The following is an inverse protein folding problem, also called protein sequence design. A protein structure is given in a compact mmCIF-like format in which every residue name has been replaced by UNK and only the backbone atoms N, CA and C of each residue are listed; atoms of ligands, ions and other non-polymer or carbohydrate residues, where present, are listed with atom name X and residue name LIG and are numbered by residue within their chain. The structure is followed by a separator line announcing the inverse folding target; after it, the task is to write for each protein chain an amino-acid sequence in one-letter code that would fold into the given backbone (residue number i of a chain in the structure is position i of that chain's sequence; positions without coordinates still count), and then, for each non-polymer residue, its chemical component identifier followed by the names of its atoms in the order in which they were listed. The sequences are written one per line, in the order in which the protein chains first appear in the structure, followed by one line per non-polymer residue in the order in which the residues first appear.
data_IF_857252902443
#
_entry.id   IF_857252902443
#
_cell.length_a   1.000
_cell.length_b   1.000
_cell.length_c   1.000
_cell.angle_alpha   90.00
_cell.angle_beta   90.00
_cell.angle_gamma   90.00
#
_symmetry.space_group_name_H-M   'P 1'
#
loop_
_entity.id
_entity.type
_entity.pdbx_description
1 polymer ?
#
# COMPACT_ATOMS: atom_id res chain seq x y z
N UNK A 1 15.18 -12.26 -30.09
CA UNK A 1 14.66 -11.01 -30.34
C UNK A 1 15.60 -9.93 -28.90
N UNK A 2 15.20 -8.42 -29.20
CA UNK A 2 15.96 -7.55 -28.19
C UNK A 2 15.04 -6.75 -27.85
N UNK A 3 15.56 -6.09 -26.76
CA UNK A 3 14.90 -5.21 -25.71
C UNK A 3 15.23 -3.89 -26.06
N UNK A 4 14.69 -3.23 -26.10
CA UNK A 4 15.17 -1.78 -25.72
C UNK A 4 15.35 -1.39 -24.29
N UNK A 5 15.60 -0.47 -23.91
CA UNK A 5 16.44 0.07 -22.69
C UNK A 5 15.29 0.78 -22.11
N UNK A 6 14.48 1.50 -22.73
CA UNK A 6 13.03 1.91 -22.52
C UNK A 6 12.29 0.74 -22.06
N UNK A 7 11.74 -0.33 -23.23
CA UNK A 7 11.28 -1.46 -22.96
C UNK A 7 11.26 -2.64 -21.59
N UNK A 8 12.89 -2.50 -21.25
CA UNK A 8 13.13 -3.16 -20.26
C UNK A 8 13.08 -2.37 -18.89
N UNK A 9 12.91 -0.60 -19.05
CA UNK A 9 12.43 -0.19 -18.13
C UNK A 9 10.83 -0.29 -18.03
N UNK A 10 10.29 -0.55 -18.64
CA UNK A 10 8.81 -0.79 -18.25
C UNK A 10 8.34 -2.08 -18.14
N UNK A 11 9.52 -3.21 -18.49
CA UNK A 11 9.51 -4.64 -17.68
C UNK A 11 9.73 -4.90 -16.20
N UNK A 12 10.53 -3.74 -16.07
CA UNK A 12 11.10 -3.75 -14.69
C UNK A 12 9.84 -2.36 -13.85
N UNK A 13 9.12 -1.76 -14.78
CA UNK A 13 8.12 -0.98 -13.61
C UNK A 13 7.11 -1.65 -13.14
N UNK A 14 6.65 -2.85 -14.06
CA UNK A 14 5.56 -3.50 -14.07
C UNK A 14 5.60 -5.15 -13.69
N UNK A 15 6.78 -5.42 -13.05
CA UNK A 15 6.77 -6.88 -12.61
C UNK A 15 5.96 -7.31 -11.68
N UNK A 16 5.58 -8.60 -12.19
CA UNK A 16 4.99 -9.34 -11.16
C UNK A 16 5.08 -10.99 -11.03
N UNK A 17 5.02 -11.54 -10.22
CA UNK A 17 4.84 -12.54 -9.81
C UNK A 17 4.71 -13.79 -10.54
N UNK A 18 4.07 -13.37 -11.91
CA UNK A 18 4.05 -14.17 -12.93
C UNK A 18 4.02 -13.94 -14.04
N UNK A 19 4.46 -14.62 -15.30
CA UNK A 19 4.53 -13.61 -17.02
C UNK A 19 2.98 -13.16 -16.91
N UNK A 20 1.69 -14.07 -16.86
CA UNK A 20 0.55 -13.42 -17.02
C UNK A 20 0.73 -12.05 -16.73
N UNK A 21 0.62 -12.25 -15.03
CA UNK A 21 0.28 -10.61 -14.46
C UNK A 21 1.13 -9.76 -14.71
N UNK A 22 2.51 -9.98 -15.31
CA UNK A 22 3.40 -9.04 -15.46
C UNK A 22 2.76 -8.06 -16.85
N UNK A 23 2.77 -9.41 -17.60
CA UNK A 23 1.74 -8.36 -19.31
C UNK A 23 0.60 -7.93 -18.68
N UNK A 24 -0.29 -8.31 -18.02
CA UNK A 24 -1.39 -8.04 -17.71
C UNK A 24 -1.36 -6.98 -17.25
N UNK A 25 -0.38 -6.20 -16.13
CA UNK A 25 -0.13 -4.81 -15.48
C UNK A 25 0.34 -3.91 -16.59
N UNK A 26 1.42 -4.45 -17.54
CA UNK A 26 1.28 -3.83 -19.12
C UNK A 26 0.17 -3.32 -19.87
N UNK A 27 -0.81 -4.16 -20.19
CA UNK A 27 -1.73 -4.09 -20.54
C UNK A 27 -2.74 -2.80 -20.06
N UNK A 28 -3.00 -3.11 -18.47
CA UNK A 28 -3.29 -1.44 -18.00
C UNK A 28 -2.83 -0.73 -17.87
N UNK A 29 -1.43 -0.64 -17.59
CA UNK A 29 -0.66 0.50 -17.73
C UNK A 29 -0.42 1.54 -19.19
N UNK A 30 -0.44 0.71 -20.16
CA UNK A 30 -1.02 0.97 -21.34
C UNK A 30 -2.47 1.92 -21.88
N UNK A 31 -3.25 1.80 -21.09
CA UNK A 31 -4.67 2.00 -21.31
C UNK A 31 -4.53 3.87 -20.46
N UNK A 32 -3.86 3.37 -19.50
CA UNK A 32 -3.59 4.63 -18.16
C UNK A 32 -2.66 5.53 -18.86
N UNK A 33 -1.69 5.35 -19.75
CA UNK A 33 -0.61 6.28 -20.40
C UNK A 33 -1.26 7.24 -20.82
N UNK A 34 -0.84 8.35 -20.85
CA UNK A 34 -1.32 9.94 -21.52
C UNK A 34 -0.75 10.22 -22.95
N UNK A 35 0.64 9.54 -22.79
CA UNK A 35 1.45 10.12 -24.07
C UNK A 35 1.54 8.60 -25.03
N UNK A 36 1.17 8.91 -26.31
CA UNK A 36 1.47 8.01 -27.29
C UNK A 36 2.98 7.05 -27.26
N UNK A 37 4.09 7.76 -27.41
CA UNK A 37 4.80 7.03 -27.05
C UNK A 37 5.51 6.07 -26.12
N UNK A 38 4.69 6.03 -25.04
CA UNK A 38 4.81 5.50 -23.51
C UNK A 38 3.79 4.44 -24.26
N UNK A 39 2.66 4.30 -25.04
CA UNK A 39 1.79 3.05 -24.90
C UNK A 39 2.06 2.35 -25.78
N UNK A 40 2.89 2.96 -26.85
CA UNK A 40 3.91 2.07 -28.03
C UNK A 40 4.80 1.38 -27.03
N UNK A 41 6.09 2.01 -26.17
CA UNK A 41 7.13 1.06 -25.58
C UNK A 41 5.94 -0.02 -24.69
N UNK A 42 5.38 0.64 -24.20
CA UNK A 42 4.64 -0.42 -22.92
C UNK A 42 4.13 -1.46 -23.96
N UNK A 43 3.02 -1.25 -25.07
CA UNK A 43 2.43 -2.56 -25.74
C UNK A 43 3.54 -3.42 -26.54
N UNK A 44 4.64 -2.72 -27.15
CA UNK A 44 6.11 -3.43 -27.86
C UNK A 44 6.74 -4.20 -26.55
N UNK A 45 6.73 -3.96 -25.12
CA UNK A 45 7.51 -4.59 -23.95
C UNK A 45 6.22 -6.05 -23.81
N UNK A 46 5.54 -6.03 -23.69
CA UNK A 46 4.23 -6.67 -23.81
C UNK A 46 4.21 -7.99 -24.55
N UNK A 47 4.26 -7.81 -26.08
CA UNK A 47 3.88 -8.34 -26.76
C UNK A 47 5.35 -9.17 -27.16
N UNK A 48 6.61 -8.37 -26.96
CA UNK A 48 8.12 -9.42 -26.36
C UNK A 48 8.08 -10.51 -25.72
N UNK A 49 7.25 -9.76 -24.52
CA UNK A 49 7.51 -11.03 -23.10
C UNK A 49 6.11 -11.87 -23.41
N UNK A 50 5.39 -11.59 -24.19
CA UNK A 50 4.43 -12.80 -24.20
C UNK A 50 4.72 -13.96 -25.34
N UNK A 51 5.78 -13.33 -26.17
CA UNK A 51 6.52 -14.17 -27.37
C UNK A 51 7.69 -15.30 -27.06
N UNK A 52 7.77 -14.84 -25.17
CA UNK A 52 9.00 -15.67 -24.50
C UNK A 52 8.49 -16.42 -23.67
N UNK A 53 8.80 -18.28 -24.24
CA UNK A 53 8.34 -19.33 -23.75
C UNK A 53 8.60 -19.49 -21.71
N UNK A 54 7.81 -20.00 -21.07
CA UNK A 54 7.91 -20.14 -19.65
C UNK A 54 9.29 -21.26 -19.70
N UNK A 55 10.26 -21.45 -19.21
CA UNK A 55 10.90 -20.49 -17.70
C UNK A 55 11.88 -19.31 -18.30
N UNK A 56 12.11 -19.45 -19.58
CA UNK A 56 13.12 -18.16 -20.27
C UNK A 56 12.70 -16.97 -19.82
N UNK A 57 11.28 -16.77 -19.98
CA UNK A 57 10.42 -15.28 -19.86
C UNK A 57 10.80 -14.99 -18.00
N UNK A 58 10.69 -15.96 -17.29
CA UNK A 58 10.42 -15.76 -16.19
C UNK A 58 12.08 -15.45 -15.40
N UNK A 59 13.21 -16.06 -15.77
CA UNK A 59 14.84 -15.92 -15.91
C UNK A 59 14.71 -14.45 -16.53
N UNK A 60 14.60 -13.99 -17.57
CA UNK A 60 14.82 -12.85 -17.70
C UNK A 60 13.99 -11.74 -17.17
N UNK A 61 13.03 -11.58 -16.72
CA UNK A 61 12.39 -10.88 -15.52
C UNK A 61 13.12 -10.86 -14.61
N UNK A 62 13.67 -11.89 -14.08
CA UNK A 62 14.69 -12.05 -12.80
C UNK A 62 16.19 -11.01 -13.19
N UNK A 63 17.04 -11.65 -14.11
CA UNK A 63 17.62 -11.16 -14.65
C UNK A 63 17.71 -9.17 -15.07
N UNK A 64 16.72 -9.16 -15.09
CA UNK A 64 16.42 -7.69 -15.77
C UNK A 64 16.27 -6.87 -14.31
N UNK A 65 15.64 -7.44 -13.54
CA UNK A 65 15.27 -6.93 -11.87
C UNK A 65 16.96 -6.47 -11.84
N UNK A 66 17.77 -7.65 -11.61
CA UNK A 66 18.96 -7.65 -10.80
C UNK A 66 19.93 -6.64 -11.67
N UNK A 67 20.12 -6.68 -13.14
CA UNK A 67 20.49 -5.71 -13.59
C UNK A 67 19.98 -3.76 -13.29
N UNK A 68 18.84 -3.85 -13.13
CA UNK A 68 18.54 -2.61 -12.75
C UNK A 68 18.65 -2.43 -11.03
N UNK A 69 18.35 -3.18 -10.23
CA UNK A 69 19.15 -3.21 -8.91
C UNK A 69 20.19 -2.76 -8.98
N UNK A 70 21.48 -3.84 -9.70
CA UNK A 70 23.02 -3.12 -9.70
C UNK A 70 23.38 -1.89 -9.81
N UNK A 71 22.22 -1.60 -11.07
CA UNK A 71 22.84 0.05 -11.48
C UNK A 71 22.32 1.25 -10.90
N UNK A 72 22.08 1.05 -9.79
CA UNK A 72 21.14 1.90 -8.46
C UNK A 72 20.84 3.31 -9.01
N UNK A 73 19.69 2.99 -10.09
CA UNK A 73 18.35 3.73 -10.08
C UNK A 73 17.51 3.57 -9.41
N UNK A 74 17.52 2.52 -8.29
CA UNK A 74 16.57 2.12 -7.11
C UNK A 74 16.36 2.76 -6.13
N UNK A 75 17.01 4.32 -6.13
CA UNK A 75 16.67 4.84 -4.76
C UNK A 75 14.97 5.10 -5.00
N UNK A 76 14.74 5.29 -5.86
CA UNK A 76 12.81 6.07 -5.86
C UNK A 76 11.83 5.03 -5.82
N UNK A 77 12.55 3.86 -7.19
CA UNK A 77 11.59 2.98 -7.35
C UNK A 77 11.57 1.75 -6.09
N UNK A 78 12.75 1.89 -5.53
CA UNK A 78 13.12 1.04 -4.12
C UNK A 78 11.89 1.32 -3.07
N UNK A 79 12.08 3.13 -3.27
CA UNK A 79 11.17 3.95 -1.84
C UNK A 79 9.56 3.66 -2.29
N UNK A 80 9.14 3.51 -4.14
CA UNK A 80 7.78 3.45 -3.81
C UNK A 80 7.59 1.77 -4.06
N UNK A 81 8.44 1.11 -3.81
CA UNK A 81 8.13 -0.60 -3.80
C UNK A 81 8.11 -0.74 -2.01
N UNK A 82 9.08 -0.06 -1.51
CA UNK A 82 8.91 -0.07 0.24
C UNK A 82 7.35 0.76 0.28
N UNK A 83 7.63 1.33 -0.41
CA UNK A 83 5.95 2.17 -0.02
C UNK A 83 4.53 1.61 -0.52
N UNK A 84 4.67 0.64 -1.98
CA UNK A 84 3.49 0.05 -1.97
C UNK A 84 3.39 -1.33 -1.05
N UNK A 85 4.83 -1.73 -0.08
CA UNK A 85 4.85 -3.16 0.70
C UNK A 85 4.51 -2.22 1.89
N UNK A 86 5.01 -1.11 1.95
CA UNK A 86 4.20 -0.64 3.64
C UNK A 86 2.68 -0.60 2.94
N UNK A 87 1.99 -0.15 2.20
CA UNK A 87 0.83 0.01 1.60
C UNK A 87 -0.29 -1.07 1.15
N UNK A 88 0.79 -2.22 1.53
CA UNK A 88 -0.22 -3.56 1.90
C UNK A 88 -0.79 -3.42 3.32
N UNK A 89 -0.58 -2.22 3.82
CA UNK A 89 -1.25 -2.30 5.23
C UNK A 89 -2.84 -2.59 5.31
N UNK A 90 -3.36 -3.48 5.81
CA UNK A 90 -4.83 -3.61 5.95
C UNK A 90 -5.82 -1.95 5.33
N UNK A 91 -6.47 -2.24 4.71
CA UNK A 91 -7.14 -1.42 3.92
C UNK A 91 -7.78 -0.39 5.40
N UNK A 92 -7.97 0.95 6.02
CA UNK A 92 -7.97 1.21 6.97
C UNK A 92 -9.94 1.52 6.91
N UNK A 93 -10.37 0.74 7.51
CA UNK A 93 -11.65 0.06 7.81
C UNK A 93 -12.33 1.55 8.62
N UNK A 94 -13.63 1.72 8.69
CA UNK A 94 -14.33 2.34 9.91
C UNK A 94 -14.87 3.48 9.23
N UNK A 95 -14.34 4.84 10.07
CA UNK A 95 -15.11 5.91 9.66
C UNK A 95 -14.30 6.55 7.83
N UNK A 96 -15.42 7.16 7.54
CA UNK A 96 -14.37 7.83 5.75
C UNK A 96 -13.29 8.48 6.13
N UNK A 97 -12.48 8.12 4.84
CA UNK A 97 -11.21 9.35 4.40
C UNK A 97 -11.60 10.52 4.51
N UNK A 98 -12.55 11.14 4.53
CA UNK A 98 -13.07 12.65 4.24
C UNK A 98 -13.02 12.92 6.35
N UNK A 99 -12.92 12.26 6.95
CA UNK A 99 -12.96 12.52 8.37
C UNK A 99 -14.34 13.44 8.54
N UNK A 100 -15.22 13.43 8.58
CA UNK A 100 -16.77 14.28 8.89
C UNK A 100 -16.83 13.70 9.93
N UNK A 101 -16.72 12.47 10.73
CA UNK A 101 -16.87 12.56 12.27
C UNK A 101 -16.60 13.11 13.22
N UNK A 102 -14.95 13.75 12.92
CA UNK A 102 -14.14 14.88 13.90
C UNK A 102 -14.71 16.11 14.04
N UNK A 103 -15.96 16.12 13.25
CA UNK A 103 -16.35 17.73 13.34
C UNK A 103 -17.74 17.23 14.62
N UNK A 104 -18.00 16.33 14.53
CA UNK A 104 -18.73 16.10 15.59
C UNK A 104 -18.48 16.54 17.12
N UNK A 105 -19.71 17.33 17.58
CA UNK A 105 -18.97 18.04 18.77
C UNK A 105 -18.89 16.97 19.93
N UNK A 106 -19.11 15.56 20.24
CA UNK A 106 -19.06 14.75 21.18
C UNK A 106 -17.13 14.34 20.63
N UNK A 107 -16.97 14.58 19.71
CA UNK A 107 -15.83 13.28 18.76
C UNK A 107 -14.17 14.41 19.92
N UNK A 108 -13.60 13.77 20.41
CA UNK A 108 -12.30 14.03 21.51
C UNK A 108 -11.32 13.35 20.84
N UNK A 109 -10.93 12.11 20.44
CA UNK A 109 -10.15 11.01 20.52
C UNK A 109 -10.22 10.85 19.02
N UNK A 110 -8.94 10.37 18.08
CA UNK A 110 -8.82 9.84 16.81
C UNK A 110 -7.88 8.76 17.19
N UNK A 111 -8.15 7.29 16.95
CA UNK A 111 -7.31 5.88 16.95
C UNK A 111 -7.54 5.17 15.85
N UNK A 112 -6.42 4.94 15.65
CA UNK A 112 -5.88 3.93 14.76
C UNK A 112 -5.78 2.39 15.36
N UNK A 113 -6.72 1.59 15.02
CA UNK A 113 -6.15 0.28 16.04
C UNK A 113 -6.61 -1.03 14.90
N UNK A 114 -5.66 -2.29 15.01
CA UNK A 114 -5.78 -3.09 14.33
C UNK A 114 -6.58 -4.23 15.62
N UNK A 115 -7.43 -5.22 14.96
CA UNK A 115 -8.28 -6.22 15.60
C UNK A 115 -7.44 -7.55 15.76
N UNK A 116 -7.12 -7.78 17.16
CA UNK A 116 -6.36 -8.79 17.22
C UNK A 116 -6.96 -10.27 17.33
N UNK A 117 -8.28 -10.16 17.53
CA UNK A 117 -9.03 -11.49 17.51
C UNK A 117 -10.58 -11.58 16.74
N UNK A 118 -11.30 -12.15 16.95
CA UNK A 118 -12.23 -12.28 15.88
C UNK A 118 -13.80 -12.07 16.67
N UNK A 119 -12.97 -12.26 18.30
CA UNK A 119 -13.91 -11.54 19.79
C UNK A 119 -14.04 -10.11 19.30
N UNK A 120 -13.58 -9.35 19.02
CA UNK A 120 -13.51 -8.03 18.88
C UNK A 120 -14.98 -7.39 18.47
N UNK A 121 -15.29 -6.58 19.12
CA UNK A 121 -16.89 -6.02 18.63
C UNK A 121 -16.51 -5.08 17.21
N UNK A 122 -15.56 -4.84 16.55
CA UNK A 122 -15.07 -3.61 16.37
C UNK A 122 -14.53 -4.52 14.44
N UNK A 123 -14.61 -5.53 14.58
CA UNK A 123 -14.14 -6.05 13.06
C UNK A 123 -13.26 -7.45 13.23
N UNK A 124 -13.29 -8.30 12.03
CA UNK A 124 -12.47 -9.35 12.35
C UNK A 124 -10.79 -9.35 12.32
N UNK A 125 -9.95 -10.54 12.99
CA UNK A 125 -8.99 -10.16 12.90
C UNK A 125 -8.20 -9.89 11.84
N UNK A 126 -6.79 -9.11 12.21
CA UNK A 126 -6.48 -8.55 10.99
C UNK A 126 -6.04 -7.23 10.44
N UNK A 127 -7.71 -6.84 10.24
CA UNK A 127 -8.27 -5.91 10.09
C UNK A 127 -7.91 -4.31 10.76
N UNK A 128 -7.89 -3.46 10.45
CA UNK A 128 -7.22 -2.10 11.04
C UNK A 128 -8.29 -0.72 10.55
N UNK A 129 -8.83 -0.42 11.70
CA UNK A 129 -10.20 0.48 11.92
C UNK A 129 -8.99 1.89 12.11
N UNK A 130 -9.87 3.15 11.53
CA UNK A 130 -10.05 4.50 12.24
C UNK A 130 -11.04 4.60 12.70
N UNK A 131 -11.28 5.04 14.13
CA UNK A 131 -12.56 5.59 14.97
C UNK A 131 -12.16 7.26 14.98
N UNK A 132 -13.53 7.81 14.85
CA UNK A 132 -13.38 9.01 15.78
C UNK A 132 -14.59 8.84 17.54
N UNK A 133 -14.03 9.11 18.30
CA UNK A 133 -14.70 9.03 19.56
C UNK A 133 -14.61 10.35 20.46
N UNK A 134 -15.67 9.67 21.38
CA UNK A 134 -15.99 10.38 22.40
C UNK A 134 -14.68 10.00 23.54
N UNK A 135 -14.78 10.73 24.90
CA UNK A 135 -13.97 10.39 25.74
C UNK A 135 -14.12 8.98 26.56
N UNK A 136 -15.79 8.25 26.49
CA UNK A 136 -16.55 7.37 26.85
C UNK A 136 -16.20 6.28 26.18
N UNK A 137 -16.27 6.39 24.13
CA UNK A 137 -15.75 5.31 23.90
C UNK A 137 -14.30 4.88 23.94
N UNK A 138 -13.53 5.76 23.84
CA UNK A 138 -12.12 5.84 23.85
C UNK A 138 -11.67 5.17 25.02
N UNK A 139 -12.22 5.35 26.52
CA UNK A 139 -12.01 4.16 27.38
C UNK A 139 -12.27 3.29 27.41
N UNK A 140 -13.43 2.70 26.65
CA UNK A 140 -14.10 1.49 26.27
C UNK A 140 -12.74 0.47 25.30
N UNK A 141 -12.13 1.57 24.56
CA UNK A 141 -10.97 0.80 23.30
C UNK A 141 -9.92 0.64 24.30
N UNK A 142 -9.54 1.35 25.43
CA UNK A 142 -8.48 1.21 26.03
C UNK A 142 -8.59 -0.24 26.71
N UNK A 143 -10.20 -0.59 27.25
CA UNK A 143 -10.43 -1.83 28.08
C UNK A 143 -10.09 -2.71 27.23
N UNK A 144 -10.91 -2.77 25.90
CA UNK A 144 -10.23 -3.66 24.63
C UNK A 144 -8.92 -3.87 24.58
N UNK A 145 -8.04 -2.78 24.51
CA UNK A 145 -6.97 -3.10 24.46
C UNK A 145 -6.11 -3.95 25.80
N UNK A 146 -6.42 -3.60 26.48
CA UNK A 146 -6.03 -4.37 28.00
C UNK A 146 -6.58 -5.66 28.13
N UNK A 147 -8.18 -6.14 27.53
CA UNK A 147 -8.77 -7.51 27.22
C UNK A 147 -7.95 -8.13 26.15
N UNK A 148 -6.70 -7.59 24.92
CA UNK A 148 -6.06 -8.47 24.29
C UNK A 148 -7.19 -8.33 23.12
N UNK A 149 -7.78 -7.75 22.95
CA UNK A 149 -8.91 -7.87 21.84
C UNK A 149 -8.58 -7.05 20.45
N UNK A 150 -7.99 -5.98 20.52
CA UNK A 150 -7.34 -4.67 19.90
C UNK A 150 -6.29 -3.90 20.30
N UNK A 151 -5.72 -3.50 19.23
CA UNK A 151 -3.98 -2.49 20.04
C UNK A 151 -4.05 -1.44 19.39
N UNK A 152 -4.19 -0.46 20.18
CA UNK A 152 -4.18 0.59 19.79
C UNK A 152 -2.84 1.35 19.30
N UNK A 153 -2.75 1.13 17.97
CA UNK A 153 -1.25 2.18 17.55
C UNK A 153 -0.82 3.22 17.31
N UNK A 154 -1.97 3.91 16.87
CA UNK A 154 -2.03 5.81 17.10
C UNK A 154 -2.98 6.13 17.63
N UNK A 155 -3.26 7.43 18.77
CA UNK A 155 -3.63 8.44 19.31
C UNK A 155 -3.66 9.54 18.71
N UNK A 156 -4.48 10.13 18.28
CA UNK A 156 -4.78 11.80 18.66
C UNK A 156 -6.05 12.69 19.62
N UNK A 157 -5.79 13.50 19.77
CA UNK A 157 -6.77 14.40 20.34
C UNK A 157 -6.97 15.24 19.07
N UNK A 158 -8.78 15.11 19.63
CA UNK A 158 -9.40 15.97 18.29
C UNK A 158 -10.05 17.25 18.92
N UNK A 159 -9.84 18.54 18.59
CA UNK A 159 -10.16 19.49 19.42
C UNK A 159 -10.90 20.75 17.85
N UNK A 160 -11.94 20.99 17.55
CA UNK A 160 -12.78 21.59 16.67
C UNK A 160 -12.55 21.02 15.04
N UNK A 161 -12.18 19.82 15.02
CA UNK A 161 -12.06 18.63 13.97
C UNK A 161 -10.49 18.83 13.73
N UNK A 162 -9.77 19.60 14.49
CA UNK A 162 -8.16 19.60 14.33
C UNK A 162 -7.73 18.66 14.95
N UNK A 163 -6.69 17.67 14.51
CA UNK A 163 -5.92 16.75 14.91
C UNK A 163 -5.03 16.85 15.47
N UNK A 164 -4.55 16.63 16.92
CA UNK A 164 -3.13 16.99 17.81
C UNK A 164 -2.93 15.42 18.02
N UNK A 165 -1.86 14.40 16.71
CA UNK A 165 -1.54 13.42 17.77
C UNK A 165 -0.57 13.44 18.29
N UNK A 166 -0.98 12.42 19.68
CA UNK A 166 0.02 12.30 20.38
C UNK A 166 1.98 12.17 20.33
N UNK A 167 2.40 13.11 20.71
CA UNK A 167 3.77 13.06 20.84
C UNK A 167 4.48 11.56 21.23
N UNK A 168 4.43 10.87 20.25
CA UNK A 168 5.12 9.37 20.80
C UNK A 168 6.43 9.32 19.70
N UNK A 169 7.34 9.24 20.93
CA UNK A 169 9.27 9.12 20.63
C UNK A 169 9.39 8.45 19.08
N UNK A 170 10.26 8.84 18.67
CA UNK A 170 10.71 8.03 17.84
C UNK A 170 11.02 6.71 17.90
N UNK A 171 10.25 6.28 16.69
CA UNK A 171 10.68 4.91 16.01
C UNK A 171 11.59 4.10 16.84
N UNK A 172 11.55 3.53 17.87
CA UNK A 172 12.59 1.86 17.93
C UNK A 172 12.17 0.82 17.46
N UNK A 173 13.29 1.00 16.14
CA UNK A 173 13.38 -0.12 15.31
C UNK A 173 13.07 -1.52 15.11
#
# INVERSE_FOLDING_TARGET
MRFTKSELEMVYKYEATTKEDTVKAMRDGQSAAGDDLTRIIIRNAADKLEKLPEPECSRFIADNKAHFIGQGRSSVLRRLNEAKERLKQPVLQGHDLSGRERFQPDTRHMIVLDVLNNDSPVGFKGERYRFFLSDGRYRNAIESEKRGEIKIRSHAAVVSGKLYPDKKAEHNR
#
